data_IF_473760913332
#
_entry.id   IF_473760913332
#
_cell.length_a   1.000
_cell.length_b   1.000
_cell.length_c   1.000
_cell.angle_alpha   90.00
_cell.angle_beta   90.00
_cell.angle_gamma   90.00
#
_symmetry.space_group_name_H-M   'P 1'
#
loop_
_entity.id
_entity.type
_entity.pdbx_description
1 polymer ?
#
# COMPACT_ATOMS: atom_id res chain seq x y z
N UNK A 1 17.99 -5.69 7.39
CA UNK A 1 17.51 -4.43 7.38
C UNK A 1 16.64 -4.15 8.05
N UNK A 2 15.65 -4.94 8.72
CA UNK A 2 14.74 -4.22 9.68
C UNK A 2 15.77 -3.65 11.10
N UNK A 3 17.30 -3.79 11.40
CA UNK A 3 17.67 -3.64 12.49
C UNK A 3 18.54 -2.07 12.44
N UNK A 4 18.62 -2.17 10.95
CA UNK A 4 19.09 -0.79 10.89
C UNK A 4 18.44 0.79 10.02
N UNK A 5 17.30 0.34 9.74
CA UNK A 5 15.97 1.63 9.34
C UNK A 5 14.68 1.46 9.62
N UNK A 6 14.31 0.23 11.03
CA UNK A 6 12.90 0.28 11.47
C UNK A 6 12.43 -0.01 10.70
N UNK A 7 12.17 -1.09 9.38
CA UNK A 7 11.73 -1.57 8.69
C UNK A 7 11.36 -3.08 9.02
N UNK A 8 10.25 -3.64 8.95
CA UNK A 8 10.09 -5.48 9.24
C UNK A 8 9.42 -5.85 8.42
N UNK A 9 9.97 -6.02 7.03
CA UNK A 9 9.33 -7.24 6.00
C UNK A 9 8.70 -8.12 6.73
N UNK A 10 7.00 -8.29 6.35
CA UNK A 10 6.61 -9.90 6.58
C UNK A 10 7.71 -10.96 5.50
N UNK A 11 7.29 -12.27 6.55
CA UNK A 11 8.72 -13.62 5.50
C UNK A 11 7.54 -13.29 4.07
N UNK A 12 6.37 -13.53 3.82
CA UNK A 12 5.86 -13.37 2.56
C UNK A 12 6.47 -12.68 1.21
N UNK A 13 7.07 -11.19 2.18
CA UNK A 13 7.51 -10.44 0.80
C UNK A 13 8.95 -10.29 0.77
N UNK A 14 9.71 -11.47 1.47
CA UNK A 14 11.27 -11.19 1.66
C UNK A 14 11.57 -11.88 0.45
N UNK A 15 10.92 -12.79 -0.44
CA UNK A 15 11.56 -13.13 -2.09
C UNK A 15 11.13 -12.22 -2.74
N UNK A 16 9.95 -11.52 -2.60
CA UNK A 16 9.89 -10.39 -3.83
C UNK A 16 10.89 -9.38 -3.69
N UNK A 17 11.36 -8.63 -1.99
CA UNK A 17 12.44 -7.68 -2.36
C UNK A 17 13.96 -8.64 -2.43
N UNK A 18 13.53 -9.85 -2.19
CA UNK A 18 15.52 -10.51 -2.50
C UNK A 18 15.56 -10.50 -4.16
N UNK A 19 14.36 -11.01 -4.57
CA UNK A 19 14.40 -10.89 -5.89
C UNK A 19 14.94 -9.62 -6.82
N UNK A 20 14.45 -8.13 -6.28
CA UNK A 20 14.94 -7.35 -6.25
C UNK A 20 16.23 -6.01 -5.89
N UNK A 21 17.10 -7.00 -5.33
CA UNK A 21 18.04 -6.58 -4.58
C UNK A 21 19.02 -7.57 -5.21
N UNK A 22 18.89 -8.87 -5.71
CA UNK A 22 19.43 -9.36 -6.58
C UNK A 22 19.98 -9.20 -7.91
N UNK A 23 18.96 -8.52 -8.74
CA UNK A 23 18.48 -7.71 -9.79
C UNK A 23 19.54 -6.75 -9.81
N UNK A 24 19.61 -5.81 -8.75
CA UNK A 24 20.33 -4.46 -8.50
C UNK A 24 21.86 -5.13 -8.05
N UNK A 25 22.01 -5.77 -7.65
CA UNK A 25 23.56 -6.54 -7.45
C UNK A 25 23.91 -6.75 -8.83
N UNK A 26 23.28 -7.74 -9.58
CA UNK A 26 23.76 -8.18 -11.12
C UNK A 26 23.79 -7.20 -11.95
N UNK A 27 22.84 -5.92 -11.82
CA UNK A 27 23.06 -5.00 -12.77
C UNK A 27 24.55 -4.56 -12.46
N UNK A 28 25.07 -3.41 -11.43
CA UNK A 28 25.78 -3.18 -10.77
C UNK A 28 27.12 -3.99 -10.66
N UNK A 29 26.76 -5.18 -11.02
CA UNK A 29 28.35 -6.33 -10.78
C UNK A 29 28.70 -6.28 -9.39
N UNK A 30 28.21 -5.60 -8.49
CA UNK A 30 29.52 -5.94 -6.86
C UNK A 30 28.04 -5.92 -5.45
N UNK A 31 28.95 -6.20 -4.88
CA UNK A 31 27.64 -6.35 -3.84
C UNK A 31 27.60 -4.87 -3.31
N UNK A 32 26.32 -4.66 -2.32
CA UNK A 32 25.93 -3.02 -2.18
C UNK A 32 25.83 -3.34 -1.06
N UNK A 33 25.56 -1.82 -0.52
CA UNK A 33 26.14 -1.55 1.13
C UNK A 33 24.24 -1.32 1.77
N UNK A 34 24.31 -1.30 3.10
CA UNK A 34 22.90 -1.34 3.56
C UNK A 34 22.19 -0.61 3.48
N UNK A 35 23.20 1.07 3.12
CA UNK A 35 22.64 2.51 2.40
C UNK A 35 21.98 1.93 0.89
N UNK A 36 22.29 1.21 0.57
CA UNK A 36 22.16 1.12 -1.26
C UNK A 36 21.08 0.38 -0.87
N UNK A 37 21.24 -0.81 0.04
CA UNK A 37 19.41 -1.66 -0.11
C UNK A 37 18.46 -0.56 0.46
N UNK A 38 18.42 -0.11 1.44
CA UNK A 38 17.28 0.99 1.83
C UNK A 38 16.92 1.91 0.82
N UNK A 39 17.73 2.29 0.22
CA UNK A 39 17.33 3.17 -1.73
C UNK A 39 16.95 2.34 -2.39
N UNK A 40 17.21 1.05 -2.29
CA UNK A 40 16.53 0.24 -3.07
C UNK A 40 14.96 -0.05 -2.66
N UNK A 41 15.10 -0.25 -1.48
CA UNK A 41 13.61 -0.52 -0.79
C UNK A 41 12.50 0.68 -0.73
N UNK A 42 13.04 1.98 -1.06
CA UNK A 42 12.20 3.11 -1.06
C UNK A 42 11.76 3.56 -2.61
N UNK A 43 12.87 2.84 -3.67
CA UNK A 43 12.19 3.37 -4.88
C UNK A 43 11.38 2.25 -5.46
N UNK A 44 11.50 0.65 -4.78
CA UNK A 44 10.34 -0.31 -4.69
C UNK A 44 9.10 0.38 -4.16
N UNK A 45 9.35 0.27 -2.56
CA UNK A 45 7.80 0.16 -2.46
C UNK A 45 7.57 1.50 -1.76
N UNK A 46 8.51 2.41 -1.54
CA UNK A 46 8.19 3.78 -0.46
C UNK A 46 7.71 4.84 -1.76
N UNK A 47 8.32 5.34 -3.02
CA UNK A 47 8.32 6.04 -3.84
C UNK A 47 7.41 6.08 -4.74
N UNK A 48 6.92 5.18 -4.87
CA UNK A 48 5.62 5.00 -5.64
C UNK A 48 4.23 6.10 -5.78
N UNK A 49 4.57 6.89 -6.83
CA UNK A 49 3.54 7.51 -7.14
C UNK A 49 2.19 7.42 -8.05
N UNK A 50 2.48 6.16 -9.03
CA UNK A 50 1.59 6.64 -10.02
C UNK A 50 1.74 4.99 -10.58
N UNK A 51 0.53 4.75 -11.73
CA UNK A 51 -0.19 5.48 -12.16
C UNK A 51 -1.83 6.60 -11.17
N UNK A 52 -1.69 5.98 -10.46
CA UNK A 52 -3.08 5.99 -9.32
C UNK A 52 -1.80 6.57 -8.27
N UNK A 53 -2.86 8.29 -8.25
CA UNK A 53 -2.47 9.06 -6.89
C UNK A 53 -4.13 9.08 -6.26
N UNK A 54 -4.13 9.42 -4.52
CA UNK A 54 -5.17 9.93 -4.19
C UNK A 54 -4.99 10.89 -3.23
N UNK A 55 -5.84 12.02 -3.94
CA UNK A 55 -5.32 13.20 -3.86
C UNK A 55 -6.15 13.82 -2.04
N UNK A 56 -7.65 13.41 -2.52
CA UNK A 56 -7.80 13.72 -0.93
C UNK A 56 -9.02 12.24 -0.52
N UNK A 57 -8.98 12.16 0.91
CA UNK A 57 -9.86 10.89 1.25
C UNK A 57 -10.43 11.28 3.04
N UNK A 58 -11.56 10.49 2.88
CA UNK A 58 -11.77 10.53 5.09
C UNK A 58 -12.71 8.99 5.04
N UNK A 59 -12.68 8.66 5.91
CA UNK A 59 -13.01 7.89 6.60
C UNK A 59 -14.69 8.12 7.24
N UNK A 60 -15.49 7.54 7.48
CA UNK A 60 -16.68 7.83 8.17
C UNK A 60 -17.58 6.68 8.64
N UNK A 61 -18.24 6.42 9.88
CA UNK A 61 -18.81 5.35 10.43
C UNK A 61 -20.34 5.69 9.74
N UNK A 62 -21.03 4.81 9.43
CA UNK A 62 -22.62 4.67 9.42
C UNK A 62 -23.43 3.67 10.01
N UNK A 63 -23.60 4.12 11.16
CA UNK A 63 -24.73 2.95 12.19
C UNK A 63 -25.84 3.46 12.47
N UNK A 64 -26.60 2.50 11.91
CA UNK A 64 -27.80 2.69 12.31
C UNK A 64 -28.40 2.18 13.97
N UNK A 65 -28.98 2.43 14.33
CA UNK A 65 -30.16 2.82 15.94
C UNK A 65 -29.44 1.16 16.16
N UNK A 66 -30.19 0.15 15.37
CA UNK A 66 -30.12 -1.15 15.40
C UNK A 66 -29.10 -2.09 14.85
N UNK A 67 -28.22 -1.32 14.12
CA UNK A 67 -27.28 -2.03 13.45
C UNK A 67 -26.45 -3.12 14.11
N UNK A 68 -26.02 -4.10 14.05
CA UNK A 68 -25.29 -5.29 14.96
C UNK A 68 -23.65 -5.45 13.93
N UNK A 69 -23.54 -5.12 12.58
CA UNK A 69 -22.62 -4.51 11.96
C UNK A 69 -22.42 -3.30 11.44
N UNK A 70 -21.57 -2.27 12.07
CA UNK A 70 -20.98 -1.71 12.01
C UNK A 70 -20.14 -1.21 10.37
N UNK A 71 -20.41 0.07 9.31
CA UNK A 71 -20.27 0.69 8.36
C UNK A 71 -19.38 1.65 8.94
N UNK A 72 -18.25 0.99 7.46
CA UNK A 72 -17.49 1.82 7.49
C UNK A 72 -17.53 2.90 6.27
N UNK A 73 -16.96 3.73 5.57
CA UNK A 73 -17.61 4.86 4.46
C UNK A 73 -16.18 5.15 4.16
N UNK A 74 -16.12 5.15 2.74
CA UNK A 74 -14.87 5.82 2.39
C UNK A 74 -15.19 6.69 1.34
N UNK A 75 -14.62 7.80 1.06
CA UNK A 75 -14.95 8.90 -0.20
C UNK A 75 -13.70 9.68 0.27
N UNK A 76 -13.30 9.67 -1.45
CA UNK A 76 -12.29 10.30 -1.73
C UNK A 76 -11.88 10.94 -3.33
N UNK A 77 -10.53 11.70 -3.46
CA UNK A 77 -10.54 11.66 -4.75
C UNK A 77 -9.13 11.59 -5.65
N UNK A 78 -9.67 9.90 -6.31
CA UNK A 78 -8.25 9.46 -7.03
C UNK A 78 -7.89 9.94 -8.19
N UNK A 79 -7.07 9.83 -8.65
CA UNK A 79 -6.52 10.54 -9.94
C UNK A 79 -5.38 9.37 -10.13
N UNK A 80 -5.65 9.29 -12.08
CA UNK A 80 -5.11 8.40 -12.78
C UNK A 80 -4.30 9.53 -13.36
N UNK A 81 -2.77 9.40 -14.04
CA UNK A 81 -2.63 9.67 -14.57
C UNK A 81 -2.72 9.33 -16.52
N UNK A 82 -3.05 10.91 -16.97
CA UNK A 82 -3.36 11.05 -18.29
C UNK A 82 -5.34 10.75 -18.29
N UNK A 83 -5.68 10.86 -17.30
CA UNK A 83 -7.13 10.44 -17.60
C UNK A 83 -7.60 11.53 -16.39
N UNK A 84 -7.27 12.21 -15.70
CA UNK A 84 -7.71 13.06 -14.78
C UNK A 84 -8.32 12.14 -13.03
N UNK A 85 -9.19 13.24 -12.67
CA UNK A 85 -9.77 13.10 -11.31
C UNK A 85 -10.91 12.52 -11.65
N UNK A 86 -10.97 11.48 -10.41
CA UNK A 86 -12.31 10.96 -10.40
C UNK A 86 -13.05 10.66 -9.03
N UNK A 87 -14.30 11.06 -8.37
CA UNK A 87 -14.70 10.57 -7.40
C UNK A 87 -15.00 9.69 -6.65
N UNK A 88 -14.18 8.80 -5.70
CA UNK A 88 -14.64 7.47 -5.02
C UNK A 88 -14.95 7.24 -3.78
N UNK A 89 -15.85 6.49 -3.94
CA UNK A 89 -17.43 6.11 -2.64
C UNK A 89 -17.20 5.23 -2.50
N UNK A 90 -17.10 4.32 -1.39
CA UNK A 90 -16.82 2.77 -1.02
C UNK A 90 -17.85 2.88 0.25
N UNK A 91 -18.32 1.50 1.03
CA UNK A 91 -18.44 1.06 2.40
C UNK A 91 -18.16 -0.15 2.01
N UNK A 92 -17.72 -0.66 3.35
CA UNK A 92 -17.97 -1.96 3.84
C UNK A 92 -17.32 -2.54 5.39
N UNK A 93 -17.29 -3.48 5.85
CA UNK A 93 -16.84 -3.67 6.93
C UNK A 93 -16.23 -3.02 7.67
N UNK A 94 -14.99 -2.40 7.44
CA UNK A 94 -13.93 -2.05 7.72
C UNK A 94 -13.00 -0.71 6.66
N UNK A 95 -12.32 -0.34 6.75
CA UNK A 95 -11.56 1.10 6.50
C UNK A 95 -10.85 -0.15 4.49
N UNK A 96 -10.75 -1.10 5.08
CA UNK A 96 -9.62 -1.75 3.42
C UNK A 96 -10.93 -2.03 2.84
N UNK A 97 -11.87 -3.15 3.31
CA UNK A 97 -12.52 -3.26 2.05
C UNK A 97 -13.60 -2.40 1.82
N UNK A 98 -13.98 -0.79 2.55
CA UNK A 98 -14.66 0.34 2.08
C UNK A 98 -13.69 0.88 1.01
N UNK A 99 -12.45 0.95 1.20
CA UNK A 99 -11.15 1.29 0.23
C UNK A 99 -11.51 0.68 -1.15
N UNK A 100 -11.27 -0.92 -1.01
CA UNK A 100 -11.62 -1.64 -2.51
C UNK A 100 -12.91 -1.51 -3.10
N UNK A 101 -13.90 -1.22 -2.31
CA UNK A 101 -15.17 -0.67 -3.19
C UNK A 101 -15.31 0.52 -3.65
N UNK A 102 -14.40 1.27 -2.91
CA UNK A 102 -14.58 2.76 -3.89
C UNK A 102 -13.78 2.28 -5.11
N UNK A 103 -12.73 1.45 -4.96
CA UNK A 103 -12.29 1.50 -6.49
C UNK A 103 -12.70 1.00 -7.13
N UNK A 104 -13.72 -0.06 -7.05
CA UNK A 104 -14.27 -0.89 -7.82
C UNK A 104 -15.14 0.13 -9.12
N UNK A 105 -15.88 1.05 -8.32
CA UNK A 105 -16.33 1.98 -9.03
C UNK A 105 -15.84 2.74 -10.28
N UNK A 106 -14.77 2.89 -9.91
CA UNK A 106 -13.72 3.01 -11.42
C UNK A 106 -13.04 2.18 -12.41
N UNK A 107 -13.57 1.12 -11.72
CA UNK A 107 -12.95 -0.14 -12.47
C UNK A 107 -11.91 -0.77 -11.86
N UNK A 108 -11.24 -0.20 -11.11
CA UNK A 108 -9.90 -1.15 -10.53
C UNK A 108 -10.26 -2.05 -9.61
N UNK A 109 -10.54 -3.48 -10.40
CA UNK A 109 -11.25 -4.59 -10.04
C UNK A 109 -10.15 -5.60 -10.03
N UNK A 110 -10.53 -7.29 -9.02
CA UNK A 110 -9.72 -7.98 -9.25
C UNK A 110 -9.00 -8.56 -8.21
N UNK A 111 -8.15 -7.01 -7.75
CA UNK A 111 -7.31 -7.36 -6.58
C UNK A 111 -7.97 -7.91 -5.74
N UNK A 112 -7.40 -9.20 -4.53
CA UNK A 112 -7.75 -9.93 -3.55
C UNK A 112 -6.84 -9.48 -2.47
N UNK A 113 -7.05 -9.01 -1.21
CA UNK A 113 -6.84 -8.82 -0.30
C UNK A 113 -5.95 -10.14 0.73
N UNK A 114 -4.74 -10.45 0.72
CA UNK A 114 -4.36 -11.96 1.53
C UNK A 114 -4.37 -11.39 2.99
N UNK A 115 -3.43 -10.73 3.28
CA UNK A 115 -2.76 -10.30 4.68
C UNK A 115 -2.08 -8.84 4.66
N UNK A 116 -2.01 -8.56 6.29
CA UNK A 116 -0.83 -6.84 6.13
C UNK A 116 -0.69 -7.51 7.33
N UNK A 117 0.29 -6.65 7.95
CA UNK A 117 1.01 -6.87 8.80
C UNK A 117 1.63 -5.11 9.50
N UNK A 118 1.91 -4.54 10.20
CA UNK A 118 1.51 -3.19 10.80
C UNK A 118 2.76 -2.91 11.97
N UNK A 119 3.70 -1.68 12.08
CA UNK A 119 3.80 -1.46 13.03
C UNK A 119 4.08 0.16 13.18
N UNK A 120 4.99 0.30 14.47
CA UNK A 120 5.19 1.78 14.27
C UNK A 120 6.45 1.94 13.87
N UNK A 121 6.80 3.14 13.55
CA UNK A 121 8.35 3.39 13.20
C UNK A 121 8.79 5.04 13.68
N UNK A 122 9.63 5.73 13.75
CA UNK A 122 9.79 6.69 14.19
C UNK A 122 11.09 7.41 13.03
N UNK A 123 10.64 8.22 12.91
CA UNK A 123 11.65 9.04 12.10
C UNK A 123 11.79 10.29 11.95
N UNK A 124 12.98 10.23 12.75
CA UNK A 124 13.52 11.63 13.39
C UNK A 124 12.50 11.93 14.63
N UNK A 125 11.65 12.51 14.80
CA UNK A 125 10.83 12.87 15.96
C UNK A 125 9.38 12.85 16.01
N UNK A 126 9.06 12.43 14.44
CA UNK A 126 7.61 11.65 14.23
C UNK A 126 7.45 9.83 14.28
N UNK A 127 6.62 9.77 15.12
CA UNK A 127 6.02 8.57 15.05
C UNK A 127 4.95 8.79 13.74
N UNK A 128 5.34 7.27 12.90
CA UNK A 128 4.14 7.31 11.97
C UNK A 128 3.86 5.63 11.87
N UNK A 129 3.16 4.91 11.68
CA UNK A 129 2.49 3.72 11.30
C UNK A 129 3.11 3.04 9.74
N UNK A 130 3.32 2.40 10.02
CA UNK A 130 3.94 1.32 8.71
C UNK A 130 3.47 0.23 8.04
N UNK A 131 2.44 0.15 7.28
CA UNK A 131 1.38 -1.34 6.95
C UNK A 131 2.17 -1.65 5.93
N UNK A 132 2.26 -3.11 5.28
CA UNK A 132 3.02 -3.89 4.61
C UNK A 132 1.57 -4.98 4.22
N UNK A 133 1.12 -4.25 3.49
CA UNK A 133 -0.01 -5.07 2.57
C UNK A 133 0.08 -6.14 1.76
N UNK A 134 -0.14 -7.30 1.33
CA UNK A 134 -0.09 -8.55 0.36
C UNK A 134 -1.28 -8.57 0.15
N UNK A 135 -1.70 -8.64 -1.75
CA UNK A 135 -2.51 -8.56 -2.45
C UNK A 135 -2.00 -9.91 -3.56
N UNK A 136 -3.42 -10.34 -4.16
CA UNK A 136 -3.26 -11.14 -5.40
C UNK A 136 -3.87 -9.89 -6.51
N UNK A 137 -3.30 -9.98 -7.60
CA UNK A 137 -3.51 -9.13 -8.58
C UNK A 137 -4.57 -9.92 -9.49
N UNK A 138 -5.64 -9.41 -10.47
CA UNK A 138 -6.10 -10.13 -11.41
C UNK A 138 -5.45 -11.45 -11.73
N UNK A 139 -4.33 -11.51 -12.09
CA UNK A 139 -3.70 -12.16 -12.81
C UNK A 139 -3.10 -13.39 -12.04
N UNK A 140 -3.33 -13.27 -10.71
CA UNK A 140 -2.97 -14.81 -9.74
C UNK A 140 -2.01 -13.84 -9.12
N UNK A 141 -1.54 -12.91 -9.23
CA UNK A 141 0.55 -13.33 -8.98
C UNK A 141 0.57 -12.12 -7.91
N UNK A 142 0.85 -12.88 -6.65
CA UNK A 142 1.17 -12.33 -5.18
C UNK A 142 1.73 -10.43 -5.59
N UNK A 143 1.61 -9.78 -4.63
CA UNK A 143 1.88 -8.43 -4.61
C UNK A 143 1.92 -7.58 -2.93
N UNK A 144 2.45 -7.08 -3.05
CA UNK A 144 3.28 -6.32 -1.86
C UNK A 144 3.05 -5.13 -2.18
N UNK A 145 2.71 -4.01 -0.94
CA UNK A 145 3.15 -2.37 -0.87
C UNK A 145 3.22 -2.01 0.82
N UNK A 146 4.03 -0.96 0.44
CA UNK A 146 3.97 -0.35 2.04
C UNK A 146 3.52 0.88 2.10
N UNK A 147 2.70 1.41 3.04
CA UNK A 147 2.73 2.47 3.15
C UNK A 147 2.83 3.20 4.38
N UNK A 148 3.14 4.42 4.35
CA UNK A 148 3.03 5.13 5.67
C UNK A 148 2.60 6.57 6.34
N UNK A 149 2.00 6.46 7.35
CA UNK A 149 1.60 7.71 7.32
C UNK A 149 1.00 7.44 9.11
N UNK A 150 0.85 8.82 9.27
CA UNK A 150 0.22 9.18 11.16
C UNK A 150 -0.86 7.96 11.08
N UNK A 151 -1.55 7.84 10.63
CA UNK A 151 -2.94 7.42 10.62
C UNK A 151 -2.92 5.81 10.15
N UNK A 152 -3.17 4.84 10.83
CA UNK A 152 -3.32 3.56 10.51
C UNK A 152 -4.08 3.05 9.17
N UNK A 153 -5.42 4.05 9.45
CA UNK A 153 -6.00 3.41 8.47
C UNK A 153 -5.24 3.85 7.01
N UNK A 154 -4.56 5.12 6.79
CA UNK A 154 -4.18 5.81 5.49
C UNK A 154 -2.40 5.24 5.19
N UNK A 155 -2.12 4.48 6.24
CA UNK A 155 -1.28 3.73 5.79
C UNK A 155 -1.84 2.44 5.20
N UNK A 156 -2.67 1.77 5.54
CA UNK A 156 -3.27 0.46 4.66
C UNK A 156 -3.72 0.87 3.49
N UNK A 157 -3.96 1.99 3.44
CA UNK A 157 -4.61 2.67 1.66
C UNK A 157 -3.88 3.04 1.19
N UNK A 158 -2.83 3.40 1.42
CA UNK A 158 -1.07 3.85 0.87
C UNK A 158 -0.22 2.50 0.36
N UNK A 159 -0.85 1.75 1.42
CA UNK A 159 -0.17 -0.19 0.75
C UNK A 159 -0.94 -0.79 -0.18
N UNK A 160 -2.20 -0.69 0.09
CA UNK A 160 -3.24 -1.29 -1.13
C UNK A 160 -2.65 -0.48 -2.53
N UNK A 161 -2.83 0.81 -2.61
CA UNK A 161 -2.61 1.78 -3.62
C UNK A 161 -0.96 1.61 -4.42
N UNK A 162 -0.03 1.14 -3.22
CA UNK A 162 1.42 1.02 -3.89
C UNK A 162 1.10 -0.20 -4.31
N UNK A 163 0.89 -1.23 -3.81
CA UNK A 163 0.64 -2.68 -4.36
C UNK A 163 -0.35 -2.70 -5.99
N UNK A 164 -0.90 -1.99 -6.03
CA UNK A 164 -1.91 -1.73 -7.46
C UNK A 164 -0.86 -0.83 -8.49
N UNK A 165 -0.27 -0.05 -7.98
CA UNK A 165 0.66 0.59 -8.77
C UNK A 165 1.27 -0.37 -9.45
N UNK A 166 2.37 -1.13 -8.13
CA UNK A 166 3.26 -1.75 -8.70
C UNK A 166 3.27 -2.83 -9.73
N UNK A 167 2.16 -2.98 -9.40
CA UNK A 167 1.43 -4.13 -10.35
C UNK A 167 1.14 -3.52 -11.81
N UNK A 168 1.08 -2.36 -12.27
CA UNK A 168 0.79 -1.20 -13.39
C UNK A 168 1.99 -1.21 -13.75
N UNK A 169 3.06 -0.64 -13.39
CA UNK A 169 4.08 0.20 -13.97
C UNK A 169 5.09 -1.58 -14.60
N UNK A 170 5.90 -1.00 -16.08
CA UNK A 170 6.58 -1.44 -16.43
C UNK A 170 8.10 -1.87 -16.48
#
# INVERSE_FOLDING_TARGET
>A
MANNFGYNLPKAMHPEFGRAVKHYCDEVGREISADEVMELFRREYIDIHGPYSLISHKFYEENEVNDTSPKVGFEGVLRHDGDGDRKIVGKGNGPIDAFFNALATVGVTGYSFVDYSEHAISIGSDAKAVSYIHLTSPAGKQLFGVGISHNINYASIRGILCAINRSLRK
#
